data_IF_235227117399
#
_entry.id   IF_235227117399
#
_cell.length_a   1.000
_cell.length_b   1.000
_cell.length_c   1.000
_cell.angle_alpha   90.00
_cell.angle_beta   90.00
_cell.angle_gamma   90.00
#
_symmetry.space_group_name_H-M   'P 1'
#
loop_
_entity.id
_entity.type
_entity.pdbx_description
1 polymer ?
#
# COMPACT_ATOMS: atom_id res chain seq x y z
N UNK A 1 42.10 -41.00 3.37
CA UNK A 1 40.53 -39.90 2.04
C UNK A 1 38.92 -40.65 2.60
N UNK A 2 38.16 -39.16 2.66
CA UNK A 2 36.93 -39.11 3.48
C UNK A 2 36.36 -40.06 3.03
N UNK A 3 35.32 -41.43 3.86
CA UNK A 3 34.33 -41.98 3.50
C UNK A 3 33.14 -41.47 3.15
N UNK A 4 32.66 -40.51 2.47
CA UNK A 4 31.38 -40.11 1.87
C UNK A 4 32.10 -39.87 0.00
N UNK A 5 33.31 -40.04 0.09
CA UNK A 5 33.91 -39.94 -1.61
C UNK A 5 33.00 -40.89 -2.54
N UNK A 6 32.80 -42.16 -1.93
CA UNK A 6 31.78 -43.07 -2.83
C UNK A 6 30.74 -43.17 -3.06
N UNK A 7 29.45 -41.95 -2.02
CA UNK A 7 28.39 -41.47 -2.41
C UNK A 7 27.94 -40.75 -3.73
N UNK A 8 27.10 -41.60 -4.02
CA UNK A 8 26.26 -40.84 -5.37
C UNK A 8 25.91 -39.48 -5.33
N UNK A 9 25.66 -39.33 -4.15
CA UNK A 9 24.95 -38.12 -3.63
C UNK A 9 25.82 -36.78 -3.83
N UNK A 10 27.17 -37.70 -3.31
CA UNK A 10 28.24 -36.03 -3.70
C UNK A 10 28.73 -35.66 -5.04
N UNK A 11 28.72 -36.56 -5.24
CA UNK A 11 29.23 -36.25 -6.97
C UNK A 11 27.70 -35.70 -7.62
N UNK A 12 26.75 -36.08 -7.39
CA UNK A 12 25.34 -34.89 -7.75
C UNK A 12 25.21 -33.79 -7.22
N UNK A 13 25.79 -33.10 -5.94
CA UNK A 13 26.28 -32.03 -5.59
C UNK A 13 27.14 -31.25 -5.69
N UNK A 14 28.33 -32.20 -6.61
CA UNK A 14 29.49 -31.43 -7.15
C UNK A 14 29.27 -30.89 -8.69
N UNK A 15 28.14 -31.71 -9.19
CA UNK A 15 27.87 -31.61 -10.71
C UNK A 15 27.04 -30.53 -10.63
N UNK A 16 26.15 -30.38 -9.60
CA UNK A 16 24.61 -28.90 -9.38
C UNK A 16 25.75 -27.90 -9.47
N UNK A 17 26.45 -28.08 -8.78
CA UNK A 17 27.90 -26.37 -8.20
C UNK A 17 28.32 -26.19 -9.16
N UNK A 18 29.18 -26.92 -10.13
CA UNK A 18 30.41 -26.87 -10.63
C UNK A 18 30.18 -25.90 -12.11
N UNK A 19 29.08 -25.62 -12.57
CA UNK A 19 29.00 -24.28 -13.04
C UNK A 19 29.35 -23.18 -13.37
N UNK A 20 30.32 -22.80 -13.75
CA UNK A 20 30.73 -21.04 -14.04
C UNK A 20 29.52 -20.32 -13.80
N UNK A 21 28.38 -20.64 -14.28
CA UNK A 21 27.28 -19.85 -14.43
C UNK A 21 26.04 -20.66 -13.78
N UNK A 22 25.25 -20.21 -12.42
CA UNK A 22 24.24 -20.70 -11.84
C UNK A 22 23.18 -20.02 -12.24
N UNK A 23 21.57 -20.84 -12.18
CA UNK A 23 20.33 -20.47 -12.28
C UNK A 23 19.95 -20.72 -10.75
N UNK A 24 20.44 -20.78 -9.82
CA UNK A 24 20.21 -21.31 -8.24
C UNK A 24 19.85 -19.99 -7.63
N UNK A 25 20.28 -18.59 -7.80
CA UNK A 25 20.02 -17.21 -7.34
C UNK A 25 18.71 -16.97 -7.63
N UNK A 26 18.19 -17.07 -8.71
CA UNK A 26 16.91 -16.84 -9.61
C UNK A 26 15.82 -18.08 -8.89
N UNK A 27 16.02 -19.28 -8.95
CA UNK A 27 15.34 -20.08 -8.39
C UNK A 27 15.36 -19.59 -6.62
N UNK A 28 16.23 -19.16 -5.91
CA UNK A 28 15.96 -19.11 -4.78
C UNK A 28 14.86 -17.80 -4.22
N UNK A 29 15.26 -17.24 -5.65
CA UNK A 29 13.96 -15.82 -5.27
C UNK A 29 12.68 -16.20 -5.63
N UNK A 30 12.61 -17.26 -6.10
CA UNK A 30 11.18 -17.94 -5.66
C UNK A 30 10.80 -19.27 -5.06
N UNK A 31 11.55 -19.51 -4.22
CA UNK A 31 11.40 -20.29 -3.24
C UNK A 31 11.81 -21.59 -3.75
N UNK A 32 12.73 -21.62 -4.83
CA UNK A 32 12.61 -22.91 -5.20
C UNK A 32 14.41 -23.43 -4.99
N UNK A 33 14.78 -24.85 -5.24
CA UNK A 33 16.42 -24.82 -5.10
C UNK A 33 16.86 -25.36 -6.67
N UNK A 34 17.86 -25.40 -7.08
CA UNK A 34 18.77 -26.58 -7.94
C UNK A 34 18.83 -27.75 -7.31
N UNK A 35 18.36 -28.78 -7.56
CA UNK A 35 18.78 -30.25 -7.55
C UNK A 35 19.14 -31.00 -9.05
N UNK A 36 19.81 -32.17 -8.32
CA UNK A 36 20.49 -33.08 -9.39
C UNK A 36 19.33 -33.48 -10.81
N UNK A 37 18.39 -33.62 -10.81
CA UNK A 37 17.25 -33.61 -11.28
C UNK A 37 16.83 -32.19 -11.85
N UNK A 38 17.00 -31.12 -11.52
CA UNK A 38 16.23 -29.98 -12.29
C UNK A 38 15.79 -28.64 -10.70
N UNK A 39 15.15 -27.95 -11.00
CA UNK A 39 14.36 -27.17 -10.29
C UNK A 39 13.40 -27.71 -9.38
N UNK A 40 13.37 -27.74 -7.97
CA UNK A 40 12.45 -28.21 -7.23
C UNK A 40 12.17 -27.42 -5.78
N UNK A 41 10.84 -27.15 -5.56
CA UNK A 41 10.32 -26.62 -4.58
C UNK A 41 11.13 -26.97 -2.83
N UNK A 42 11.88 -25.46 -2.82
CA UNK A 42 12.02 -25.83 -1.31
C UNK A 42 11.05 -26.14 0.14
N UNK A 43 11.55 -27.16 0.87
CA UNK A 43 11.14 -27.54 2.13
C UNK A 43 9.86 -26.53 2.83
N UNK A 44 8.64 -26.69 3.47
CA UNK A 44 8.29 -25.77 3.37
C UNK A 44 8.42 -24.46 4.68
N UNK A 45 9.30 -24.94 5.72
CA UNK A 45 10.32 -24.23 6.31
C UNK A 45 11.11 -23.37 5.68
N UNK A 46 11.35 -23.63 4.90
CA UNK A 46 12.20 -22.48 3.85
C UNK A 46 11.64 -21.56 3.14
N UNK A 47 10.35 -21.46 2.67
CA UNK A 47 9.48 -21.11 1.58
C UNK A 47 9.25 -19.18 2.34
N UNK A 48 9.72 -18.72 2.65
CA UNK A 48 9.80 -17.57 3.05
C UNK A 48 9.25 -16.21 1.99
N UNK A 49 10.29 -15.96 0.84
CA UNK A 49 10.19 -14.75 -0.11
C UNK A 49 8.58 -14.86 -1.08
N UNK A 50 8.21 -16.13 -1.14
CA UNK A 50 6.98 -15.77 -1.59
C UNK A 50 5.96 -15.46 -1.00
N UNK A 51 6.25 -16.15 0.31
CA UNK A 51 5.05 -15.79 1.54
C UNK A 51 4.91 -13.92 1.81
N UNK A 52 6.23 -13.70 1.80
CA UNK A 52 6.67 -11.82 2.48
C UNK A 52 6.53 -11.07 0.67
N UNK A 53 6.78 -11.70 -0.15
CA UNK A 53 6.17 -11.18 -1.20
C UNK A 53 4.82 -10.88 -1.58
N UNK A 54 3.85 -11.70 -1.50
CA UNK A 54 2.44 -11.64 -1.56
C UNK A 54 1.73 -10.72 -0.34
N UNK A 55 2.80 -10.41 0.89
CA UNK A 55 1.95 -10.14 1.93
C UNK A 55 2.50 -8.48 1.68
N UNK A 56 3.64 -8.26 1.08
CA UNK A 56 4.02 -6.75 0.87
C UNK A 56 3.03 -6.40 -0.26
N UNK A 57 2.72 -7.06 -0.93
CA UNK A 57 1.84 -6.88 -2.41
C UNK A 57 0.30 -6.36 -1.88
N UNK A 58 -0.04 -7.04 -1.22
CA UNK A 58 -1.43 -7.17 -0.45
C UNK A 58 -1.29 -5.69 0.45
N UNK A 59 -0.50 -5.70 1.19
CA UNK A 59 -0.28 -4.61 1.86
C UNK A 59 -0.03 -3.10 0.94
N UNK A 60 0.67 -3.11 -0.18
CA UNK A 60 1.09 -2.19 -1.14
C UNK A 60 -0.18 -1.53 -1.36
N UNK A 61 -1.42 -2.69 -2.24
CA UNK A 61 -1.85 -2.57 -2.35
C UNK A 61 -3.54 -2.18 -1.52
N UNK A 62 -3.72 -2.13 -0.66
CA UNK A 62 -4.43 -1.68 0.69
C UNK A 62 -4.15 -0.39 0.80
N UNK A 63 -2.76 -0.15 1.26
CA UNK A 63 -2.83 1.17 1.51
C UNK A 63 -2.54 2.02 0.23
N UNK A 64 -2.37 1.72 -1.18
CA UNK A 64 -2.73 2.32 -2.30
C UNK A 64 -4.42 3.43 -2.44
N UNK A 65 -4.94 1.70 -2.15
CA UNK A 65 -6.63 1.94 -2.18
C UNK A 65 -7.04 2.63 -1.00
N UNK A 66 -6.21 3.10 -0.30
CA UNK A 66 -6.51 3.82 1.51
C UNK A 66 -6.30 4.93 0.77
N UNK A 67 -5.52 5.32 0.61
CA UNK A 67 -4.67 6.77 -0.17
C UNK A 67 -5.64 7.52 -1.12
N UNK A 68 -6.46 6.86 -2.36
CA UNK A 68 -6.97 7.03 -2.95
C UNK A 68 -8.39 7.61 -2.66
N UNK A 69 -8.63 6.19 -1.68
CA UNK A 69 -10.36 6.80 -0.77
C UNK A 69 -10.05 8.51 0.04
N UNK A 70 -9.09 8.32 0.25
CA UNK A 70 -8.66 9.82 1.30
C UNK A 70 -8.54 11.17 0.89
N UNK A 71 -7.41 10.44 -0.13
CA UNK A 71 -6.67 11.23 -1.17
C UNK A 71 -7.96 12.43 -2.31
N UNK A 72 -8.94 11.29 -2.48
CA UNK A 72 -9.57 11.98 -3.42
C UNK A 72 -10.55 13.06 -3.31
N UNK A 73 -11.16 12.74 -2.13
CA UNK A 73 -11.66 14.11 -1.75
C UNK A 73 -11.13 15.32 -1.20
N UNK A 74 -9.95 14.94 -1.13
CA UNK A 74 -9.06 16.55 -0.52
C UNK A 74 -8.61 16.65 -1.66
N UNK A 75 -7.64 16.31 -2.85
CA UNK A 75 -7.61 16.45 -3.93
C UNK A 75 -8.95 17.45 -4.82
N UNK A 76 -10.31 16.78 -4.67
CA UNK A 76 -11.39 17.39 -5.35
C UNK A 76 -11.42 18.70 -4.64
N UNK A 77 -11.63 18.52 -3.55
CA UNK A 77 -11.69 19.86 -2.70
C UNK A 77 -10.92 21.32 -3.16
N UNK A 78 -9.47 20.95 -3.22
CA UNK A 78 -8.33 21.54 -3.82
C UNK A 78 -8.36 22.20 -4.80
N UNK A 79 -9.09 21.81 -5.87
CA UNK A 79 -9.13 21.86 -7.05
C UNK A 79 -11.19 22.56 -7.41
N UNK A 80 -11.53 22.41 -6.44
CA UNK A 80 -12.74 23.22 -6.57
C UNK A 80 -12.85 24.31 -6.10
N UNK A 81 -11.55 24.78 -4.90
CA UNK A 81 -12.11 26.03 -3.75
C UNK A 81 -11.30 27.17 -4.49
N UNK A 82 -11.58 28.34 -4.05
CA UNK A 82 -11.10 29.68 -4.32
C UNK A 82 -9.61 29.14 -4.24
N UNK A 83 -8.90 30.43 -4.98
CA UNK A 83 -7.10 30.12 -4.71
C UNK A 83 -6.48 30.24 -3.50
N UNK A 84 -7.31 31.14 -2.99
CA UNK A 84 -6.66 31.57 -1.38
C UNK A 84 -7.14 30.83 -0.18
N UNK A 85 -7.95 29.84 -0.34
CA UNK A 85 -8.74 28.37 0.52
C UNK A 85 -7.86 27.11 -0.04
N UNK A 86 -7.89 27.48 -1.24
CA UNK A 86 -6.46 25.68 -1.67
C UNK A 86 -5.52 26.16 -1.51
N UNK A 87 -4.73 27.35 -1.50
CA UNK A 87 -3.27 27.25 -1.02
C UNK A 87 -3.51 27.27 0.32
N UNK A 88 -3.96 27.49 1.00
CA UNK A 88 -4.26 27.26 2.47
C UNK A 88 -4.04 25.57 2.79
N UNK A 89 -5.35 25.09 2.24
CA UNK A 89 -5.67 23.84 2.20
C UNK A 89 -4.21 23.14 1.57
N UNK A 90 -3.84 22.94 1.12
CA UNK A 90 -2.52 22.75 0.23
C UNK A 90 -1.09 22.71 1.58
N UNK A 91 -0.96 23.69 1.82
CA UNK A 91 -0.01 24.03 2.94
C UNK A 91 -0.51 23.32 3.84
N UNK A 92 -1.57 23.29 4.83
CA UNK A 92 -1.73 22.09 5.13
C UNK A 92 -1.78 20.62 5.28
N UNK A 93 -1.78 20.02 4.02
CA UNK A 93 -1.53 18.63 3.24
C UNK A 93 0.03 18.80 3.49
N UNK A 94 0.72 19.56 3.10
CA UNK A 94 2.09 19.72 3.18
C UNK A 94 2.95 19.57 4.10
N UNK A 95 2.28 20.32 5.45
CA UNK A 95 3.04 20.55 6.62
C UNK A 95 3.39 19.34 6.70
N UNK A 96 3.04 18.01 7.38
CA UNK A 96 3.58 16.90 7.97
C UNK A 96 4.66 16.05 6.66
N UNK A 97 4.83 16.65 5.57
CA UNK A 97 6.00 15.96 4.79
C UNK A 97 7.23 17.26 4.83
N UNK A 98 7.10 18.07 5.66
CA UNK A 98 8.09 18.93 5.94
C UNK A 98 8.89 18.63 6.94
N UNK A 99 8.21 17.33 8.26
CA UNK A 99 8.90 16.90 9.12
C UNK A 99 9.84 15.78 8.78
N UNK A 100 10.85 15.42 9.24
CA UNK A 100 11.78 13.81 9.30
C UNK A 100 11.05 12.89 9.13
N UNK A 101 11.32 12.32 8.41
CA UNK A 101 10.97 10.70 8.31
C UNK A 101 10.98 10.01 9.71
N UNK A 102 11.79 9.97 10.06
CA UNK A 102 12.42 9.29 11.64
C UNK A 102 11.38 9.64 12.64
N UNK A 103 11.44 11.04 12.58
CA UNK A 103 10.45 11.58 13.55
C UNK A 103 8.81 11.45 13.63
N UNK A 104 8.63 11.85 12.03
CA UNK A 104 7.00 11.17 11.84
C UNK A 104 7.02 9.90 12.21
N UNK A 105 7.90 8.46 12.06
CA UNK A 105 7.44 7.39 12.24
C UNK A 105 8.12 7.05 13.77
N UNK A 106 8.67 7.87 14.41
CA UNK A 106 8.75 7.70 15.97
C UNK A 106 7.48 8.60 16.21
N UNK A 107 7.19 9.59 15.82
CA UNK A 107 5.28 10.15 16.50
C UNK A 107 4.21 8.94 16.49
N UNK A 108 4.18 7.87 14.97
CA UNK A 108 3.38 6.78 14.95
C UNK A 108 3.73 5.56 15.96
N UNK A 109 4.79 5.60 16.13
CA UNK A 109 5.15 4.40 17.25
C UNK A 109 4.57 4.81 18.77
N UNK A 110 4.98 6.26 18.98
CA UNK A 110 4.50 6.65 20.15
C UNK A 110 2.57 6.11 20.37
N UNK A 111 1.68 6.88 19.14
CA UNK A 111 0.80 7.12 19.06
C UNK A 111 -0.09 5.79 18.55
N UNK A 112 0.71 4.99 18.22
CA UNK A 112 0.10 3.36 18.19
C UNK A 112 0.25 2.45 19.24
N UNK A 113 0.78 2.99 20.23
CA UNK A 113 0.71 2.08 21.73
C UNK A 113 -0.13 1.77 22.23
N UNK A 114 -0.50 0.54 22.89
CA UNK A 114 -1.51 0.57 23.68
C UNK A 114 -1.76 1.33 24.84
N UNK A 115 -0.99 2.13 25.10
CA UNK A 115 -0.94 2.86 26.06
C UNK A 115 -1.24 4.15 25.27
N UNK A 116 -1.21 4.24 24.04
CA UNK A 116 -0.76 5.64 23.62
C UNK A 116 -2.29 6.32 22.91
N UNK A 117 -2.05 7.65 23.00
CA UNK A 117 -2.95 8.79 21.95
C UNK A 117 -4.35 8.13 21.79
N UNK A 118 -4.12 7.31 20.40
CA UNK A 118 -5.45 6.80 19.44
C UNK A 118 -6.12 6.04 20.12
N UNK A 119 -5.88 4.97 21.11
CA UNK A 119 -6.42 4.21 22.16
C UNK A 119 -6.93 5.02 23.22
N UNK A 120 -6.07 5.74 24.20
CA UNK A 120 -6.73 7.01 25.16
C UNK A 120 -8.19 7.35 24.27
N UNK A 121 -7.97 7.96 23.22
CA UNK A 121 -9.11 8.64 22.38
C UNK A 121 -10.27 7.92 22.26
N UNK A 122 -9.96 6.52 21.63
CA UNK A 122 -10.96 5.26 21.90
C UNK A 122 -11.68 5.09 22.76
N UNK A 123 -11.20 5.12 24.06
CA UNK A 123 -11.85 4.89 25.33
C UNK A 123 -12.28 6.26 25.90
N UNK A 124 -12.01 7.27 25.24
CA UNK A 124 -12.45 8.38 25.94
C UNK A 124 -13.78 8.89 24.92
N UNK A 125 -14.15 8.79 23.72
CA UNK A 125 -15.34 8.34 22.66
C UNK A 125 -15.94 7.33 23.40
N UNK A 126 -15.93 6.51 24.31
CA UNK A 126 -16.88 4.84 24.65
C UNK A 126 -16.53 4.28 23.23
N UNK A 127 -15.59 3.95 22.50
CA UNK A 127 -15.93 2.98 21.21
C UNK A 127 -15.44 1.73 22.18
N UNK A 128 -14.16 1.51 22.56
CA UNK A 128 -13.75 0.51 23.43
C UNK A 128 -13.73 0.85 24.65
N UNK A 129 -13.48 -0.33 25.04
CA UNK A 129 -13.51 -0.53 27.00
C UNK A 129 -11.59 -0.24 27.08
N UNK A 130 -11.28 0.30 28.62
CA UNK A 130 -10.00 0.52 28.78
C UNK A 130 -9.48 -1.43 28.65
N UNK A 131 -10.05 -2.32 28.89
CA UNK A 131 -9.54 -3.32 28.48
C UNK A 131 -9.65 -4.18 27.43
N UNK A 132 -10.35 -3.41 26.44
CA UNK A 132 -10.05 -3.64 24.66
C UNK A 132 -9.28 -2.95 24.22
N UNK A 133 -7.95 -2.39 24.59
CA UNK A 133 -7.69 -1.42 23.93
C UNK A 133 -6.45 -2.36 22.79
N UNK A 134 -6.25 -1.43 21.78
CA UNK A 134 -5.94 -2.17 20.51
C UNK A 134 -4.50 -2.40 20.29
N UNK A 135 -3.49 -3.56 20.41
CA UNK A 135 -2.18 -3.62 19.90
C UNK A 135 -1.88 -3.22 18.55
N UNK A 136 -1.63 -2.10 18.40
CA UNK A 136 -1.31 -1.59 16.73
C UNK A 136 -0.09 -1.47 16.62
N UNK A 137 1.02 -1.42 17.35
CA UNK A 137 1.94 -1.50 17.32
C UNK A 137 2.76 -2.78 17.34
N UNK A 138 3.86 -2.54 16.06
CA UNK A 138 4.32 -4.15 15.62
C UNK A 138 3.55 -4.79 14.27
N UNK A 139 2.35 -4.24 14.17
CA UNK A 139 1.15 -4.94 13.39
C UNK A 139 0.81 -4.53 12.06
N UNK A 140 -0.07 -5.44 11.14
CA UNK A 140 -0.22 -4.98 9.81
C UNK A 140 -0.86 -3.38 10.14
N UNK A 141 -1.85 -3.89 10.93
CA UNK A 141 -3.00 -2.51 10.91
C UNK A 141 -1.95 -1.12 11.08
N UNK A 142 -1.37 -0.78 12.27
CA UNK A 142 -0.38 0.12 12.38
C UNK A 142 0.49 0.59 11.57
N UNK A 143 0.72 -0.46 10.48
CA UNK A 143 1.98 -0.32 9.07
C UNK A 143 0.85 0.82 8.27
N UNK A 144 -0.47 0.07 8.34
CA UNK A 144 -1.25 0.39 7.06
C UNK A 144 -1.26 1.71 7.45
N UNK A 145 -1.92 1.97 8.10
CA UNK A 145 -2.03 3.50 8.82
C UNK A 145 -1.44 4.59 8.95
N UNK A 146 0.19 4.18 9.42
CA UNK A 146 1.20 5.17 9.48
C UNK A 146 1.50 5.26 8.06
N UNK A 147 1.66 4.02 7.34
CA UNK A 147 2.27 4.39 5.67
C UNK A 147 1.34 5.33 5.08
N UNK A 148 -0.10 4.83 4.87
CA UNK A 148 -1.23 5.51 4.45
C UNK A 148 -0.73 7.48 4.55
N UNK A 149 -0.83 7.41 5.57
CA UNK A 149 -0.91 8.58 6.57
C UNK A 149 0.43 9.54 6.30
N UNK A 150 1.72 8.65 6.07
CA UNK A 150 3.40 9.12 5.11
C UNK A 150 2.87 9.33 3.81
N UNK A 151 1.99 8.18 3.05
CA UNK A 151 1.65 8.55 1.42
C UNK A 151 0.94 9.40 0.85
N UNK A 152 -0.26 9.86 1.52
CA UNK A 152 -1.40 10.82 1.44
C UNK A 152 -1.12 12.01 0.75
N UNK A 153 0.02 12.82 0.91
CA UNK A 153 0.38 14.18 0.06
C UNK A 153 1.04 13.94 -1.14
N UNK A 154 1.90 12.60 -1.68
CA UNK A 154 2.53 12.17 -2.43
C UNK A 154 1.23 11.55 -3.48
N UNK A 155 -0.04 10.83 -3.00
CA UNK A 155 -1.27 11.02 -3.83
C UNK A 155 -1.97 12.00 -3.78
N UNK A 156 -2.02 12.97 -3.07
CA UNK A 156 -3.24 13.98 -3.47
C UNK A 156 -2.53 15.15 -4.42
N UNK A 157 -1.52 15.54 -4.76
CA UNK A 157 -0.43 16.58 -5.33
C UNK A 157 -0.83 15.67 -6.80
N UNK A 158 -0.54 15.12 -7.20
CA UNK A 158 -0.87 14.48 -8.56
C UNK A 158 -2.52 14.06 -9.36
N UNK A 159 -2.84 13.84 -8.01
CA UNK A 159 -4.38 13.93 -8.21
C UNK A 159 -5.36 15.24 -8.24
N UNK A 160 -4.50 16.21 -7.79
CA UNK A 160 -4.97 17.32 -7.55
C UNK A 160 -4.97 17.74 -8.81
N UNK A 161 -3.25 17.36 -9.45
CA UNK A 161 -2.70 18.60 -10.43
C UNK A 161 -3.69 17.71 -11.53
N UNK A 162 -3.71 16.93 -11.69
CA UNK A 162 -5.10 16.13 -12.96
C UNK A 162 -6.05 16.72 -13.15
N UNK A 163 -6.68 17.20 -11.98
CA UNK A 163 -8.13 17.36 -11.47
C UNK A 163 -8.20 18.73 -12.12
N UNK A 164 -7.04 19.73 -12.00
CA UNK A 164 -6.87 20.85 -12.58
C UNK A 164 -6.64 20.99 -14.00
N UNK A 165 -6.18 19.85 -14.92
CA UNK A 165 -6.10 20.00 -16.35
C UNK A 165 -7.53 19.47 -16.80
N UNK A 166 -8.71 18.91 -16.15
CA UNK A 166 -9.97 19.02 -16.86
C UNK A 166 -10.74 20.30 -16.92
N UNK A 167 -10.93 20.62 -18.36
CA UNK A 167 -11.92 21.82 -18.62
C UNK A 167 -13.53 21.76 -18.03
N UNK A 168 -13.56 23.43 -17.77
CA UNK A 168 -14.57 22.90 -17.28
C UNK A 168 -16.28 22.56 -18.44
N UNK A 169 -15.64 22.49 -19.69
CA UNK A 169 -16.56 21.99 -20.61
C UNK A 169 -16.93 20.60 -20.75
N UNK A 170 -16.41 20.21 -20.17
CA UNK A 170 -16.50 18.32 -19.56
C UNK A 170 -17.68 18.00 -18.89
N UNK A 171 -17.69 18.99 -17.82
CA UNK A 171 -18.28 18.55 -16.78
C UNK A 171 -19.84 19.43 -17.21
N UNK A 172 -20.18 20.85 -18.11
CA UNK A 172 -20.91 20.79 -18.45
C UNK A 172 -21.62 20.24 -19.17
N UNK A 173 -21.45 19.19 -20.15
CA UNK A 173 -21.22 18.00 -21.74
C UNK A 173 -22.10 17.09 -20.34
N UNK A 174 -21.54 16.56 -19.50
CA UNK A 174 -21.87 15.46 -18.61
C UNK A 174 -23.23 15.63 -18.24
N UNK A 175 -22.98 16.87 -17.68
CA UNK A 175 -24.73 17.32 -17.02
C UNK A 175 -25.34 17.06 -17.87
N UNK A 176 -25.22 17.87 -19.30
CA UNK A 176 -26.27 17.82 -20.61
C UNK A 176 -26.84 16.68 -21.30
N UNK A 177 -26.09 15.81 -21.12
CA UNK A 177 -26.36 14.74 -21.63
C UNK A 177 -27.35 13.56 -20.67
N UNK A 178 -26.62 13.91 -19.28
CA UNK A 178 -27.62 13.27 -18.08
C UNK A 178 -29.07 13.98 -17.74
N UNK A 179 -28.82 15.09 -18.35
CA UNK A 179 -30.69 15.57 -18.50
C UNK A 179 -30.64 15.11 -19.56
N UNK A 180 -30.50 14.98 -20.55
CA UNK A 180 -31.35 14.42 -21.73
C UNK A 180 -32.37 12.83 -21.77
N UNK A 181 -30.82 12.15 -21.16
CA UNK A 181 -31.69 10.90 -20.32
C UNK A 181 -32.79 10.40 -19.54
N UNK A 182 -33.22 11.90 -18.49
CA UNK A 182 -33.79 11.91 -17.81
C UNK A 182 -35.11 12.94 -17.90
N UNK A 183 -34.85 13.38 -19.34
CA UNK A 183 -36.19 13.99 -20.16
C UNK A 183 -36.81 13.61 -20.94
N UNK A 184 -37.07 12.54 -20.97
CA UNK A 184 -37.91 12.10 -22.46
C UNK A 184 -39.07 12.40 -22.34
N UNK A 185 -39.77 13.24 -22.79
CA UNK A 185 -41.14 13.51 -22.91
C UNK A 185 -41.90 12.40 -23.83
N UNK A 186 -42.69 11.73 -22.35
CA UNK A 186 -43.47 11.18 -23.15
C UNK A 186 -44.58 11.60 -23.17
N UNK A 187 -44.44 12.34 -24.69
CA UNK A 187 -45.93 13.21 -24.98
C UNK A 187 -46.05 12.29 -26.55
N UNK A 188 -46.72 11.14 -26.06
CA UNK A 188 -47.66 10.55 -27.06
C UNK A 188 -48.96 11.66 -27.30
N UNK A 189 -48.99 12.41 -28.11
CA UNK A 189 -49.81 13.33 -28.65
C UNK A 189 -50.92 12.35 -29.28
N UNK A 190 -52.53 12.16 -29.30
CA UNK A 190 -53.57 11.68 -30.06
C UNK A 190 -53.48 12.71 -31.46
#
# INVERSE_FOLDING_TARGET
MHKGWGEVEVWQTIKTHSPAYTSGYFLNAVDMRKTAQGADWQPEDKTILIKLFQRTLIMSLIITFSCIILGYPVAWLLANLPMRQANLLMILVLLPSWTSLLVRTSAWKVMLQQQGVINDVLVQLSLISDEGRLIMINNEIGTIVAMTHILLPFMILPMYSVMQTIPPSYLRAAKSVSYTHLTLPTKVTV
#
